data_IF_427972070817
#
_entry.id   IF_427972070817
#
_cell.length_a   1.000
_cell.length_b   1.000
_cell.length_c   1.000
_cell.angle_alpha   90.00
_cell.angle_beta   90.00
_cell.angle_gamma   90.00
#
_symmetry.space_group_name_H-M   'P 1'
#
loop_
_entity.id
_entity.type
_entity.pdbx_description
1 polymer ?
#
# COMPACT_ATOMS: atom_id res chain seq x y z
N UNK A 1 -17.15 13.41 -19.08
CA UNK A 1 -17.23 12.93 -20.43
C UNK A 1 -16.07 13.49 -21.20
N UNK A 2 -15.57 12.85 -21.75
CA UNK A 2 -14.41 12.80 -23.09
C UNK A 2 -14.89 13.49 -24.18
N UNK A 3 -15.14 14.38 -24.22
CA UNK A 3 -15.54 15.31 -25.24
C UNK A 3 -14.64 15.32 -26.79
N UNK A 4 -15.38 14.60 -27.80
CA UNK A 4 -14.77 14.01 -29.21
C UNK A 4 -13.59 15.00 -29.76
N UNK A 5 -13.58 16.37 -29.30
CA UNK A 5 -13.12 17.16 -29.81
C UNK A 5 -12.42 18.36 -29.03
N UNK A 6 -10.73 18.37 -29.33
CA UNK A 6 -9.82 19.50 -28.32
C UNK A 6 -10.55 21.09 -28.05
N UNK A 7 -11.42 21.27 -29.23
CA UNK A 7 -12.09 22.40 -29.58
C UNK A 7 -13.56 22.95 -28.69
N UNK A 8 -14.22 21.84 -27.87
CA UNK A 8 -14.70 21.43 -26.96
C UNK A 8 -14.74 21.17 -25.74
N UNK A 9 -13.49 20.98 -25.57
CA UNK A 9 -13.31 20.56 -23.85
C UNK A 9 -12.69 21.42 -23.02
N UNK A 10 -13.43 21.70 -22.23
CA UNK A 10 -13.28 22.70 -21.04
C UNK A 10 -12.06 22.74 -20.07
N UNK A 11 -11.43 21.48 -20.41
CA UNK A 11 -10.02 21.32 -19.33
C UNK A 11 -9.65 20.02 -20.05
N UNK A 12 -8.13 20.56 -20.57
CA UNK A 12 -7.33 19.01 -21.41
C UNK A 12 -6.28 19.12 -20.56
N UNK A 13 -5.93 17.63 -20.48
CA UNK A 13 -4.94 17.47 -19.22
C UNK A 13 -4.10 17.11 -20.44
N UNK A 14 -2.25 18.02 -19.93
CA UNK A 14 -1.52 17.87 -20.68
C UNK A 14 -0.12 16.86 -20.09
N UNK A 15 0.37 15.37 -20.60
CA UNK A 15 1.10 14.65 -20.60
C UNK A 15 2.35 14.96 -21.56
N UNK A 16 3.56 15.27 -20.46
CA UNK A 16 4.51 15.58 -21.16
C UNK A 16 5.73 14.27 -19.98
N UNK A 17 6.54 14.52 -21.72
CA UNK A 17 7.92 13.08 -21.17
C UNK A 17 8.46 13.92 -21.66
N UNK A 18 10.18 13.75 -21.19
CA UNK A 18 11.69 13.92 -21.70
C UNK A 18 11.75 13.10 -22.70
N UNK A 19 11.12 11.94 -22.49
CA UNK A 19 11.98 10.78 -23.64
C UNK A 19 11.54 11.22 -25.79
N UNK A 20 12.50 10.73 -26.20
CA UNK A 20 12.66 11.17 -27.31
C UNK A 20 11.66 10.52 -28.01
N UNK A 21 11.01 11.43 -28.91
CA UNK A 21 9.75 10.70 -29.43
C UNK A 21 9.75 9.23 -30.75
N UNK A 22 11.19 9.14 -31.14
CA UNK A 22 11.47 7.88 -31.67
C UNK A 22 11.04 6.57 -30.92
N UNK A 23 10.94 6.40 -29.75
CA UNK A 23 11.39 5.18 -28.73
C UNK A 23 10.07 5.52 -27.84
N UNK A 24 9.04 6.50 -28.02
CA UNK A 24 7.73 6.61 -27.12
C UNK A 24 6.09 6.47 -28.15
N UNK A 25 5.43 5.63 -27.37
CA UNK A 25 3.95 5.74 -28.49
C UNK A 25 3.07 6.90 -27.63
N UNK A 26 1.81 6.84 -27.79
CA UNK A 26 1.17 7.76 -26.57
C UNK A 26 0.45 6.62 -25.90
N UNK A 27 -0.13 5.98 -26.11
CA UNK A 27 -0.27 4.86 -25.24
C UNK A 27 0.84 4.36 -24.15
N UNK A 28 2.06 4.38 -24.55
CA UNK A 28 3.24 4.19 -23.52
C UNK A 28 3.47 5.18 -22.88
N UNK A 29 2.86 6.25 -22.82
CA UNK A 29 2.78 7.41 -22.23
C UNK A 29 1.44 7.29 -21.19
N UNK A 30 0.18 7.40 -21.85
CA UNK A 30 -0.79 6.55 -20.41
C UNK A 30 -0.73 5.69 -19.60
N UNK A 31 -0.26 4.21 -20.46
CA UNK A 31 -0.04 3.42 -19.15
C UNK A 31 1.25 3.47 -18.15
N UNK A 32 2.29 4.47 -18.31
CA UNK A 32 3.67 4.40 -17.71
C UNK A 32 3.02 6.11 -16.63
N UNK A 33 1.88 6.64 -17.12
CA UNK A 33 1.42 8.18 -16.06
C UNK A 33 0.07 7.45 -15.12
N UNK A 34 0.05 6.11 -15.92
CA UNK A 34 -1.10 5.02 -15.12
C UNK A 34 -0.91 4.06 -13.55
N UNK A 35 0.37 4.20 -13.74
CA UNK A 35 1.09 3.51 -12.81
C UNK A 35 2.16 4.60 -12.04
N UNK A 36 1.59 5.76 -12.04
CA UNK A 36 1.56 6.84 -11.10
C UNK A 36 0.63 6.54 -9.98
N UNK A 37 -0.91 6.32 -9.99
CA UNK A 37 -1.84 5.80 -9.18
C UNK A 37 -1.53 4.98 -8.09
N UNK A 38 -0.47 4.29 -8.07
CA UNK A 38 0.56 3.42 -7.23
C UNK A 38 0.85 4.24 -6.12
N UNK A 39 1.77 5.23 -6.19
CA UNK A 39 1.74 5.84 -5.29
C UNK A 39 0.82 7.04 -4.38
N UNK A 40 -0.36 7.09 -5.18
CA UNK A 40 -1.69 7.44 -4.45
C UNK A 40 -2.04 6.84 -3.27
N UNK A 41 -2.41 5.60 -4.28
CA UNK A 41 -2.61 4.37 -3.32
C UNK A 41 -1.76 3.90 -2.12
N UNK A 42 -0.46 4.40 -2.28
CA UNK A 42 0.47 4.24 -0.97
C UNK A 42 -0.09 5.01 -0.06
N UNK A 43 -0.17 6.76 -0.51
CA UNK A 43 -0.15 7.51 0.40
C UNK A 43 -1.54 7.75 1.20
N UNK A 44 -2.15 6.90 0.71
CA UNK A 44 -4.07 6.64 0.86
C UNK A 44 -3.79 5.51 2.21
N UNK A 45 -3.44 4.70 1.66
CA UNK A 45 -3.20 3.51 2.88
C UNK A 45 -2.69 3.51 4.12
N UNK A 46 -1.08 4.44 3.80
CA UNK A 46 0.21 4.43 4.71
C UNK A 46 -0.71 5.82 5.49
N UNK A 47 -1.09 6.61 5.05
CA UNK A 47 -1.86 7.26 6.10
C UNK A 47 -3.25 7.05 6.85
N UNK A 48 -4.47 6.33 6.83
CA UNK A 48 -5.23 5.37 6.95
C UNK A 48 -4.76 4.37 7.97
N UNK A 49 -4.25 3.72 7.72
CA UNK A 49 -3.88 2.45 8.16
C UNK A 49 -2.55 1.90 9.13
N UNK A 50 -1.43 2.62 8.23
CA UNK A 50 -0.01 2.78 9.07
C UNK A 50 0.18 3.68 10.13
N UNK A 51 -0.61 5.00 10.31
CA UNK A 51 -1.01 5.98 11.72
C UNK A 51 0.33 7.02 10.39
N UNK A 52 0.54 7.58 9.88
CA UNK A 52 1.02 8.38 9.02
C UNK A 52 0.56 9.55 9.52
N UNK A 53 -0.80 9.63 9.73
CA UNK A 53 -1.43 11.36 10.17
C UNK A 53 -1.74 11.20 11.68
N UNK A 54 -1.26 10.28 12.16
CA UNK A 54 -1.26 9.94 13.81
C UNK A 54 0.37 10.60 14.47
N UNK A 55 1.11 10.61 13.52
CA UNK A 55 2.54 10.84 13.91
C UNK A 55 2.91 12.38 14.60
N UNK A 56 2.65 12.74 15.89
CA UNK A 56 2.63 13.59 16.50
C UNK A 56 4.05 14.23 16.93
N UNK A 57 5.34 13.81 16.33
CA UNK A 57 6.98 14.07 16.68
C UNK A 57 7.27 14.98 15.52
N UNK A 58 7.33 16.23 16.42
CA UNK A 58 7.82 17.49 15.58
C UNK A 58 9.40 17.33 14.58
N UNK A 59 10.34 16.70 15.09
CA UNK A 59 11.81 16.16 14.89
C UNK A 59 11.83 15.79 13.56
N UNK A 60 13.10 15.66 12.95
CA UNK A 60 13.01 15.59 11.73
C UNK A 60 13.55 14.34 11.59
N UNK A 61 14.47 14.05 12.50
CA UNK A 61 15.03 12.51 12.45
C UNK A 61 14.13 11.62 13.24
N UNK A 62 13.33 12.42 14.15
CA UNK A 62 12.15 11.41 14.39
C UNK A 62 11.18 10.65 12.84
N UNK A 63 10.92 12.14 12.37
CA UNK A 63 10.13 12.01 11.17
C UNK A 63 10.40 10.51 9.98
N UNK A 64 11.98 10.60 9.71
CA UNK A 64 12.22 10.22 8.88
C UNK A 64 12.91 8.44 9.42
N UNK A 65 12.51 8.19 10.53
CA UNK A 65 12.93 7.19 10.67
C UNK A 65 11.12 6.80 11.16
N UNK A 66 10.13 7.08 11.48
CA UNK A 66 8.96 6.80 10.89
C UNK A 66 8.41 6.16 9.76
N UNK A 67 8.74 7.55 8.47
CA UNK A 67 8.33 7.37 7.17
C UNK A 67 8.93 6.17 6.98
N UNK A 68 10.57 5.26 7.30
CA UNK A 68 10.94 4.36 6.85
C UNK A 68 10.50 3.33 7.32
N UNK A 69 9.94 3.31 8.75
CA UNK A 69 9.18 2.06 9.33
C UNK A 69 7.69 1.56 8.57
N UNK A 70 7.14 2.76 8.17
CA UNK A 70 5.78 2.64 7.55
C UNK A 70 6.25 2.46 6.25
N UNK A 71 6.91 2.84 5.36
CA UNK A 71 7.46 2.35 4.17
C UNK A 71 8.02 0.85 4.09
N UNK A 72 8.45 0.42 5.08
CA UNK A 72 8.71 -0.62 5.21
C UNK A 72 7.98 -1.92 5.72
N UNK A 73 6.87 -1.70 6.45
CA UNK A 73 5.78 -2.06 7.13
C UNK A 73 5.14 -2.37 5.66
N UNK A 74 4.65 -1.06 4.97
CA UNK A 74 3.47 -1.31 3.53
C UNK A 74 4.31 -2.50 3.05
N UNK A 75 5.75 -2.41 2.29
CA UNK A 75 6.04 -2.75 1.39
C UNK A 75 6.05 -4.31 1.61
N UNK A 76 6.35 -4.95 2.75
CA UNK A 76 6.17 -6.45 3.50
C UNK A 76 4.80 -6.48 4.00
N UNK A 77 4.04 -5.66 3.90
CA UNK A 77 2.34 -6.40 3.54
C UNK A 77 2.26 -6.57 2.32
N UNK A 78 2.41 -5.91 1.14
CA UNK A 78 2.30 -5.93 -0.05
C UNK A 78 3.11 -7.24 -0.57
N UNK A 79 4.30 -7.39 -0.34
CA UNK A 79 5.04 -8.67 -0.46
C UNK A 79 4.40 -9.71 0.23
N UNK A 80 4.08 -9.69 1.21
CA UNK A 80 3.07 -10.96 1.68
C UNK A 80 1.94 -10.85 0.61
N UNK A 81 0.86 -10.12 0.36
CA UNK A 81 -0.21 -10.18 -0.44
C UNK A 81 0.06 -11.14 -2.22
N UNK A 82 1.44 -10.61 -2.47
CA UNK A 82 2.03 -10.55 -3.39
C UNK A 82 2.49 -12.29 -3.45
N UNK A 83 3.08 -12.87 -2.58
CA UNK A 83 3.52 -14.48 -1.87
C UNK A 83 2.43 -15.32 -1.46
N UNK A 84 1.38 -14.54 -1.52
CA UNK A 84 -0.13 -15.46 -1.57
C UNK A 84 -0.05 -15.53 0.04
N UNK A 85 0.55 -14.70 0.84
CA UNK A 85 0.87 -14.62 2.44
C UNK A 85 -0.61 -14.91 3.28
N UNK A 86 -0.37 -15.81 3.83
CA UNK A 86 -0.76 -16.16 5.19
C UNK A 86 -2.31 -17.39 5.14
N UNK A 87 -2.26 -17.32 3.62
CA UNK A 87 -2.86 -18.40 2.94
C UNK A 87 -3.48 -19.38 3.59
N UNK A 88 -2.09 -20.35 3.98
CA UNK A 88 -1.92 -21.65 4.99
C UNK A 88 -2.69 -21.92 6.25
N UNK A 89 -3.37 -20.88 6.52
CA UNK A 89 -3.64 -20.68 8.15
C UNK A 89 -4.35 -20.03 8.83
N UNK A 90 -4.20 -18.38 7.86
CA UNK A 90 -5.54 -17.86 8.76
C UNK A 90 -6.62 -17.16 7.76
N UNK A 91 -6.79 -17.65 6.33
CA UNK A 91 -8.07 -17.25 5.58
C UNK A 91 -8.31 -18.13 4.87
N UNK A 92 -9.63 -18.40 4.59
CA UNK A 92 -10.02 -19.45 3.57
C UNK A 92 -10.47 -18.01 2.34
N UNK A 93 -10.05 -16.99 2.23
CA UNK A 93 -10.52 -15.82 1.17
C UNK A 93 -9.31 -15.19 0.60
N UNK A 94 -9.77 -14.61 -0.99
CA UNK A 94 -8.28 -14.42 -1.51
C UNK A 94 -8.49 -12.64 -0.94
N UNK A 95 -6.77 -12.48 0.28
CA UNK A 95 -6.70 -11.51 0.26
C UNK A 95 -6.53 -10.02 -0.80
N UNK A 96 -7.48 -9.32 -1.06
CA UNK A 96 -7.13 -8.72 -2.45
C UNK A 96 -6.78 -7.57 -2.22
N UNK A 97 -7.06 -6.27 -1.26
CA UNK A 97 -6.53 -5.32 -0.50
C UNK A 97 -5.94 -5.06 0.68
N UNK A 98 -5.16 -4.30 0.78
CA UNK A 98 -3.80 -3.56 1.84
C UNK A 98 -4.76 -4.10 3.16
N UNK A 99 -6.52 -3.57 3.27
CA UNK A 99 -6.65 -3.70 4.55
C UNK A 99 -7.17 -5.13 5.45
N UNK A 100 -7.78 -5.50 4.30
CA UNK A 100 -8.03 -7.66 4.62
C UNK A 100 -6.41 -7.85 4.97
N UNK A 101 -5.53 -7.12 4.60
CA UNK A 101 -4.31 -8.23 4.75
C UNK A 101 -3.93 -7.37 6.17
N UNK A 102 -4.10 -6.64 6.03
CA UNK A 102 -3.14 -6.05 7.55
C UNK A 102 -4.15 -6.56 8.90
N UNK A 103 -5.64 -6.46 8.34
CA UNK A 103 -6.47 -7.27 9.13
C UNK A 103 -5.79 -8.69 9.55
N UNK A 104 -5.70 -9.43 8.25
CA UNK A 104 -5.45 -10.97 8.55
C UNK A 104 -4.04 -10.84 8.92
N UNK A 105 -3.67 -10.40 8.94
CA UNK A 105 -1.89 -10.47 9.68
C UNK A 105 -2.15 -9.66 11.48
N UNK A 106 -2.47 -8.95 11.50
CA UNK A 106 -3.16 -8.51 12.87
C UNK A 106 -3.66 -9.67 13.37
N UNK A 107 -4.72 -10.08 13.29
CA UNK A 107 -5.44 -11.31 13.43
C UNK A 107 -4.66 -12.23 13.59
N UNK A 108 -3.88 -13.04 12.87
CA UNK A 108 -2.86 -13.95 13.24
C UNK A 108 -1.69 -13.72 13.95
N UNK A 109 -1.19 -12.32 14.40
CA UNK A 109 -0.26 -11.81 15.25
C UNK A 109 -1.03 -12.05 16.32
N UNK A 110 -2.06 -11.27 16.68
CA UNK A 110 -3.08 -11.90 17.79
C UNK A 110 -2.92 -12.90 18.23
N UNK A 111 -3.30 -13.87 17.28
CA UNK A 111 -3.69 -15.53 17.68
C UNK A 111 -2.64 -16.27 18.11
N UNK A 112 -1.34 -15.80 17.60
CA UNK A 112 0.03 -16.40 17.78
C UNK A 112 0.24 -16.17 19.43
N UNK A 113 0.27 -14.51 19.75
CA UNK A 113 0.88 -14.26 20.83
C UNK A 113 -0.78 -14.45 22.19
N UNK A 114 -2.07 -14.72 21.77
CA UNK A 114 -2.32 -15.36 22.70
C UNK A 114 -2.48 -17.23 23.19
N UNK A 115 -2.01 -17.91 21.69
CA UNK A 115 -1.69 -19.16 21.84
C UNK A 115 0.17 -19.52 22.67
N UNK A 116 0.73 -17.97 22.56
CA UNK A 116 1.76 -18.18 23.33
C UNK A 116 1.53 -17.92 25.62
N UNK A 117 0.57 -16.92 25.40
CA UNK A 117 0.50 -16.80 26.73
C UNK A 117 -0.43 -17.77 27.56
N UNK A 118 -1.31 -18.38 26.68
CA UNK A 118 -2.00 -20.01 26.86
C UNK A 118 -1.28 -20.35 27.65
N UNK A 119 -0.23 -21.08 26.26
CA UNK A 119 1.10 -21.82 26.26
C UNK A 119 1.48 -21.72 27.81
N UNK A 120 2.11 -20.65 28.56
CA UNK A 120 2.89 -20.51 29.34
C UNK A 120 1.62 -20.71 30.87
N UNK A 121 0.90 -20.05 30.64
CA UNK A 121 -0.31 -20.47 31.76
C UNK A 121 -0.95 -21.72 32.27
N UNK A 122 -0.43 -22.45 31.24
CA UNK A 122 -0.38 -24.03 31.39
C UNK A 122 0.59 -24.77 32.11
N UNK A 123 1.81 -24.51 31.71
CA UNK A 123 3.21 -24.89 32.32
C UNK A 123 3.52 -24.36 33.87
N UNK A 124 2.62 -23.72 34.43
CA UNK A 124 2.44 -23.20 35.57
C UNK A 124 1.56 -24.32 36.81
N UNK A 125 0.95 -24.91 36.46
CA UNK A 125 0.59 -26.07 37.00
C UNK A 125 1.12 -27.23 37.14
#
# INVERSE_FOLDING_TARGET
MNNSSISEATEIDYLMTNKQYKSVTGEWIVTTFYERNYIENFYRETKGCLGLKEYFVRDKTSMMRHFILVFVAYTFLLYQQLMGGLRKGYSYTSLTNFTETLEAFMTGCFLQIFLLVTRESSQSD
#
